data_IF_158996722474
#
_entry.id   IF_158996722474
#
_cell.length_a   1.000
_cell.length_b   1.000
_cell.length_c   1.000
_cell.angle_alpha   90.00
_cell.angle_beta   90.00
_cell.angle_gamma   90.00
#
_symmetry.space_group_name_H-M   'P 1'
#
loop_
_entity.id
_entity.type
_entity.pdbx_description
1 polymer ?
#
# COMPACT_ATOMS: atom_id res chain seq x y z
N UNK A 1 -4.48 -24.70 -12.52
CA UNK A 1 -3.76 -24.80 -11.45
C UNK A 1 -4.51 -23.73 -10.84
N UNK A 2 -5.74 -24.40 -9.54
CA UNK A 2 -6.93 -23.50 -9.08
C UNK A 2 -6.69 -22.97 -7.90
N UNK A 3 -6.60 -21.66 -7.40
CA UNK A 3 -6.83 -20.66 -6.55
C UNK A 3 -7.25 -20.20 -5.73
N UNK A 4 -7.54 -20.84 -3.94
CA UNK A 4 -8.39 -20.39 -2.71
C UNK A 4 -7.52 -19.11 -2.45
N UNK A 5 -8.37 -17.74 -2.90
CA UNK A 5 -7.80 -17.05 -1.83
C UNK A 5 -8.70 -16.67 -0.29
N UNK A 6 -8.44 -16.34 0.58
CA UNK A 6 -8.58 -16.82 2.16
C UNK A 6 -8.52 -15.41 2.33
N UNK A 7 -9.39 -14.51 2.75
CA UNK A 7 -9.11 -13.16 3.68
C UNK A 7 -10.43 -12.23 4.30
N UNK A 8 -10.09 -11.54 5.35
CA UNK A 8 -10.70 -10.71 5.51
C UNK A 8 -11.08 -8.99 4.81
N UNK A 9 -9.95 -9.46 3.93
CA UNK A 9 -9.32 -7.74 3.70
C UNK A 9 -10.30 -8.09 2.05
N UNK A 10 -11.62 -8.06 1.73
CA UNK A 10 -11.40 -7.93 -0.06
C UNK A 10 -12.67 -6.64 -0.14
N UNK A 11 -12.89 -6.46 -1.50
CA UNK A 11 -14.20 -5.65 -1.87
C UNK A 11 -15.27 -6.06 -1.11
N UNK A 12 -16.16 -5.09 -1.36
CA UNK A 12 -16.65 -4.19 -1.74
C UNK A 12 -15.81 -3.12 -1.14
N UNK A 13 -15.36 -3.46 0.71
CA UNK A 13 -14.49 -2.57 1.64
C UNK A 13 -12.73 -2.22 0.64
N UNK A 14 -12.63 -0.67 1.03
CA UNK A 14 -11.68 0.01 0.31
C UNK A 14 -10.24 0.18 1.39
N UNK A 15 -9.23 -0.49 1.07
CA UNK A 15 -8.01 -0.16 2.23
C UNK A 15 -7.15 -1.17 0.87
N UNK A 16 -5.75 -0.63 1.37
CA UNK A 16 -4.45 -1.02 1.35
C UNK A 16 -4.37 -2.58 0.61
N UNK A 17 -4.77 -3.30 1.88
CA UNK A 17 -5.08 -4.80 1.32
C UNK A 17 -5.82 -5.07 0.56
N UNK A 18 -7.20 -4.57 0.60
CA UNK A 18 -8.37 -5.12 -0.37
C UNK A 18 -7.94 -4.73 -1.78
N UNK A 19 -7.19 -3.33 -1.90
CA UNK A 19 -6.57 -3.36 -3.19
C UNK A 19 -5.79 -4.23 -3.77
N UNK A 20 -4.37 -4.61 -2.65
CA UNK A 20 -3.73 -5.40 -2.94
C UNK A 20 -3.82 -6.81 -3.57
N UNK A 21 -5.19 -7.45 -3.19
CA UNK A 21 -5.50 -8.45 -3.37
C UNK A 21 -6.27 -8.74 -4.30
N UNK A 22 -7.36 -7.81 -4.37
CA UNK A 22 -7.75 -7.38 -5.59
C UNK A 22 -7.18 -7.37 -6.86
N UNK A 23 -5.93 -6.05 -6.97
CA UNK A 23 -5.44 -6.25 -8.05
C UNK A 23 -4.46 -7.56 -8.52
N UNK A 24 -3.78 -8.28 -7.42
CA UNK A 24 -2.95 -9.77 -7.41
C UNK A 24 -4.33 -10.37 -8.09
N UNK A 25 -5.40 -10.63 -7.82
CA UNK A 25 -6.22 -11.81 -8.41
C UNK A 25 -6.33 -11.36 -10.19
N UNK A 26 -6.92 -10.20 -10.20
CA UNK A 26 -6.86 -9.95 -11.76
C UNK A 26 -5.31 -10.41 -12.48
N UNK A 27 -4.26 -9.89 -11.74
CA UNK A 27 -3.11 -10.78 -12.71
C UNK A 27 -3.29 -12.49 -13.23
N UNK A 28 -4.49 -12.91 -12.58
CA UNK A 28 -4.66 -14.32 -12.91
C UNK A 28 -5.96 -14.85 -13.43
N UNK A 29 -5.87 -16.00 -14.20
CA UNK A 29 -7.19 -15.94 -15.19
C UNK A 29 -8.63 -16.11 -14.21
N UNK A 30 -9.39 -15.80 -14.29
CA UNK A 30 -10.29 -16.27 -13.69
C UNK A 30 -10.77 -17.24 -13.43
N UNK A 31 -10.91 -18.14 -14.46
CA UNK A 31 -11.87 -19.29 -13.80
C UNK A 31 -10.32 -20.49 -12.97
N UNK A 32 -9.22 -19.66 -12.69
CA UNK A 32 -7.80 -20.29 -11.95
C UNK A 32 -8.33 -19.87 -10.52
N UNK A 33 -9.11 -19.04 -10.31
CA UNK A 33 -9.29 -17.90 -8.82
C UNK A 33 -10.62 -18.50 -8.49
N UNK A 34 -10.35 -18.21 -7.12
CA UNK A 34 -11.62 -19.08 -6.31
C UNK A 34 -11.19 -18.05 -4.81
N UNK A 35 -12.28 -17.25 -4.72
CA UNK A 35 -12.04 -15.87 -3.46
C UNK A 35 -12.90 -16.83 -2.14
N UNK A 36 -12.05 -16.98 -0.92
CA UNK A 36 -13.32 -17.38 0.14
C UNK A 36 -13.44 -15.77 1.49
N UNK A 37 -14.07 -14.81 1.34
CA UNK A 37 -13.99 -13.58 1.96
C UNK A 37 -15.30 -13.40 3.07
N UNK A 38 -15.58 -12.70 4.01
CA UNK A 38 -15.42 -12.02 5.10
C UNK A 38 -16.56 -10.91 4.54
N UNK A 39 -17.86 -10.76 5.14
CA UNK A 39 -18.90 -9.72 4.72
C UNK A 39 -18.77 -8.63 6.09
N UNK A 40 -18.08 -7.60 5.09
CA UNK A 40 -18.80 -6.36 6.09
C UNK A 40 -19.75 -5.54 5.89
N UNK A 41 -20.48 -5.66 4.53
CA UNK A 41 -21.78 -5.38 4.04
C UNK A 41 -22.38 -6.13 3.25
N UNK A 42 -23.19 -6.84 3.29
CA UNK A 42 -23.83 -7.80 2.58
C UNK A 42 -24.73 -7.53 0.83
N UNK A 43 -25.05 -5.86 1.20
CA UNK A 43 -25.73 -5.67 -0.36
C UNK A 43 -24.76 -5.44 -0.87
N UNK A 44 -23.45 -4.65 -0.53
CA UNK A 44 -22.71 -4.03 -1.28
C UNK A 44 -21.99 -5.41 -1.51
N UNK A 45 -21.33 -6.49 -1.12
CA UNK A 45 -20.69 -7.79 -1.22
C UNK A 45 -21.46 -8.49 -2.61
N UNK A 46 -22.75 -8.72 -2.44
CA UNK A 46 -23.40 -9.62 -3.57
C UNK A 46 -23.71 -8.49 -4.84
N UNK A 47 -24.01 -6.69 -4.62
CA UNK A 47 -23.59 -6.31 -5.87
C UNK A 47 -22.17 -7.06 -6.35
N UNK A 48 -21.30 -6.77 -5.72
CA UNK A 48 -19.47 -6.95 -6.37
C UNK A 48 -19.48 -8.14 -6.33
N UNK A 49 -20.01 -9.44 -6.15
CA UNK A 49 -19.94 -10.78 -6.39
C UNK A 49 -20.17 -11.49 -7.40
N UNK A 50 -21.78 -10.85 -7.92
CA UNK A 50 -22.43 -10.31 -9.17
C UNK A 50 -21.72 -10.23 -10.54
N UNK A 51 -20.76 -9.04 -10.46
CA UNK A 51 -19.61 -8.40 -11.31
C UNK A 51 -18.25 -8.89 -11.18
N UNK A 52 -18.03 -10.04 -10.31
CA UNK A 52 -16.99 -10.94 -10.15
C UNK A 52 -16.91 -11.94 -11.39
N UNK A 53 -15.55 -11.85 -12.16
CA UNK A 53 -14.91 -12.89 -12.88
C UNK A 53 -14.75 -13.84 -12.31
N UNK A 54 -14.66 -14.21 -11.21
CA UNK A 54 -14.02 -15.51 -10.69
C UNK A 54 -15.70 -15.73 -9.40
N UNK A 55 -15.34 -16.77 -8.81
CA UNK A 55 -16.37 -17.10 -7.85
C UNK A 55 -15.88 -16.60 -6.36
N UNK A 56 -16.67 -16.18 -5.74
CA UNK A 56 -16.51 -15.30 -4.78
C UNK A 56 -17.69 -16.44 -3.91
N UNK A 57 -17.12 -16.87 -2.58
CA UNK A 57 -17.62 -17.39 -1.26
C UNK A 57 -17.51 -16.59 -0.12
N UNK A 58 -19.09 -16.14 0.24
CA UNK A 58 -18.76 -15.76 1.61
C UNK A 58 -18.86 -15.54 2.78
N UNK A 59 -18.03 -15.79 3.91
CA UNK A 59 -18.43 -15.91 5.32
C UNK A 59 -19.29 -14.71 5.71
N UNK A 60 -20.74 -15.22 6.21
CA UNK A 60 -21.28 -13.95 6.97
C UNK A 60 -21.61 -13.42 8.27
N UNK A 61 -20.21 -13.17 8.31
CA UNK A 61 -19.62 -12.42 9.55
C UNK A 61 -19.23 -11.93 9.01
N UNK A 62 -18.32 -10.10 10.23
CA UNK A 62 -17.53 -8.92 9.28
C UNK A 62 -16.19 -9.37 9.02
N UNK A 63 -16.06 -10.28 10.14
CA UNK A 63 -15.10 -11.21 10.64
C UNK A 63 -15.00 -12.42 10.62
N UNK A 64 -13.83 -12.89 9.98
CA UNK A 64 -13.82 -14.56 9.85
C UNK A 64 -12.68 -14.78 10.99
N UNK A 65 -12.70 -15.84 11.44
CA UNK A 65 -11.77 -16.47 12.53
C UNK A 65 -11.29 -17.79 12.31
N UNK A 66 -9.85 -18.18 12.57
CA UNK A 66 -9.48 -19.97 12.48
C UNK A 66 -10.26 -20.44 13.63
N UNK A 67 -11.45 -20.36 13.63
CA UNK A 67 -12.98 -21.78 13.86
C UNK A 67 -12.95 -22.67 13.41
N UNK A 68 -13.32 -24.07 13.95
CA UNK A 68 -13.33 -25.36 13.10
C UNK A 68 -14.51 -25.22 12.02
N UNK A 69 -15.32 -24.06 12.38
CA UNK A 69 -16.53 -23.87 11.62
C UNK A 69 -15.99 -23.44 10.14
N UNK A 70 -15.03 -22.01 10.46
CA UNK A 70 -14.26 -21.29 9.34
C UNK A 70 -13.56 -22.35 8.51
N UNK A 71 -13.29 -23.26 9.08
CA UNK A 71 -12.13 -24.26 8.60
C UNK A 71 -12.59 -25.09 7.95
N UNK A 72 -13.51 -25.74 8.57
CA UNK A 72 -14.42 -26.92 8.07
C UNK A 72 -14.96 -26.28 6.59
N UNK A 73 -15.56 -24.90 6.20
CA UNK A 73 -16.37 -24.31 5.18
C UNK A 73 -14.94 -24.25 4.34
N UNK A 74 -13.98 -24.04 4.05
CA UNK A 74 -13.18 -23.59 3.81
C UNK A 74 -12.48 -25.14 2.91
N UNK A 75 -12.84 -26.03 4.19
CA UNK A 75 -11.79 -27.59 3.11
C UNK A 75 -13.39 -27.94 2.59
N UNK A 76 -14.12 -27.85 2.61
CA UNK A 76 -15.63 -27.80 1.64
C UNK A 76 -15.66 -26.83 0.42
N UNK A 77 -15.02 -25.94 0.45
CA UNK A 77 -14.59 -25.64 -0.53
C UNK A 77 -13.37 -25.60 -1.87
N UNK A 78 -12.62 -26.21 -0.68
CA UNK A 78 -11.36 -26.91 -1.75
C UNK A 78 -11.77 -28.24 -2.20
N UNK A 79 -12.45 -28.87 -1.42
CA UNK A 79 -13.00 -30.00 -2.40
C UNK A 79 -13.85 -30.14 -2.99
N UNK A 80 -14.88 -28.80 -3.40
CA UNK A 80 -15.89 -28.88 -4.25
C UNK A 80 -15.06 -28.40 -5.30
N UNK A 81 -14.42 -27.30 -5.39
CA UNK A 81 -13.61 -26.46 -6.54
C UNK A 81 -12.19 -26.98 -7.24
N UNK A 82 -12.01 -27.96 -6.36
CA UNK A 82 -10.60 -28.72 -6.66
C UNK A 82 -9.45 -27.87 -6.87
N UNK A 83 -9.34 -27.62 -5.57
CA UNK A 83 -7.96 -25.97 -4.93
C UNK A 83 -6.74 -26.72 -4.98
N UNK A 84 -5.79 -26.50 -5.87
CA UNK A 84 -4.54 -26.95 -5.74
C UNK A 84 -3.90 -26.02 -4.66
N UNK A 85 -4.00 -25.02 -4.76
CA UNK A 85 -3.51 -23.86 -3.54
C UNK A 85 -4.09 -22.41 -3.27
N UNK A 86 -3.51 -22.92 -1.82
CA UNK A 86 -4.55 -21.98 -0.67
C UNK A 86 -3.35 -20.97 -0.78
N UNK A 87 -4.11 -19.45 -0.82
CA UNK A 87 -3.36 -18.45 -0.34
C UNK A 87 -4.39 -17.42 0.64
N UNK A 88 -3.74 -17.39 2.04
CA UNK A 88 -4.25 -16.88 3.11
C UNK A 88 -3.56 -14.91 2.49
N UNK A 89 -4.54 -14.35 2.16
CA UNK A 89 -4.68 -12.87 1.99
C UNK A 89 -3.91 -12.54 2.75
N UNK A 90 -3.76 -12.31 4.35
CA UNK A 90 -3.18 -11.75 5.20
C UNK A 90 -2.86 -13.08 6.70
N UNK A 91 -1.96 -13.58 6.42
CA UNK A 91 -1.24 -14.54 7.22
C UNK A 91 -1.70 -14.54 8.85
N UNK A 92 -1.50 -13.71 9.34
CA UNK A 92 -2.49 -13.39 10.68
C UNK A 92 -3.75 -13.11 11.01
N UNK A 93 -4.77 -13.74 11.59
CA UNK A 93 -4.74 -15.21 11.82
C UNK A 93 -5.50 -15.85 11.43
N UNK A 94 -5.77 -15.99 9.88
CA UNK A 94 -6.38 -16.97 9.18
C UNK A 94 -5.50 -17.81 8.87
N UNK A 95 -4.11 -17.66 8.54
CA UNK A 95 -2.98 -18.90 7.80
C UNK A 95 -3.14 -20.11 9.76
N UNK A 96 -3.36 -19.82 10.36
CA UNK A 96 -3.85 -20.80 11.29
C UNK A 96 -4.76 -22.24 10.83
N UNK A 97 -5.03 -21.92 9.85
CA UNK A 97 -6.26 -22.81 9.12
C UNK A 97 -5.41 -23.83 8.06
N UNK A 98 -4.02 -22.81 8.19
CA UNK A 98 -3.00 -23.95 6.86
C UNK A 98 -3.09 -25.46 6.86
N UNK A 99 -3.17 -25.75 8.52
CA UNK A 99 -3.31 -27.71 8.07
C UNK A 99 -4.37 -28.09 7.91
N UNK A 100 -5.65 -27.44 8.18
CA UNK A 100 -6.70 -27.51 7.41
C UNK A 100 -6.77 -27.75 6.51
N UNK A 101 -6.31 -26.45 5.78
CA UNK A 101 -6.23 -26.17 4.13
C UNK A 101 -5.45 -28.01 3.58
N UNK A 102 -4.27 -27.72 4.17
CA UNK A 102 -3.43 -29.72 4.04
C UNK A 102 -4.22 -30.50 3.96
N UNK A 103 -5.07 -30.99 4.63
CA UNK A 103 -5.79 -32.23 4.73
C UNK A 103 -6.91 -32.33 3.85
N UNK A 104 -7.44 -31.05 3.70
CA UNK A 104 -8.63 -30.81 2.54
C UNK A 104 -7.71 -31.41 1.22
N UNK A 105 -6.97 -31.49 0.95
CA UNK A 105 -6.24 -31.69 -0.43
C UNK A 105 -4.92 -30.83 -1.25
N UNK A 106 -5.22 -29.44 -0.50
CA UNK A 106 -4.30 -28.42 -0.60
C UNK A 106 -2.81 -28.96 -0.97
N UNK A 107 -2.06 -28.66 -2.35
CA UNK A 107 -1.14 -29.01 -2.09
C UNK A 107 0.00 -27.91 -2.12
N UNK A 108 -0.33 -26.93 -1.95
CA UNK A 108 0.26 -25.49 -1.84
C UNK A 108 -0.13 -24.94 -1.00
N UNK A 109 0.41 -24.05 -0.20
CA UNK A 109 -0.24 -23.62 0.89
C UNK A 109 0.64 -21.85 1.25
N UNK A 110 0.38 -20.75 1.17
CA UNK A 110 0.85 -19.17 0.83
C UNK A 110 0.34 -18.48 1.60
N UNK A 111 0.94 -17.46 2.37
CA UNK A 111 0.61 -16.51 3.59
C UNK A 111 1.13 -15.12 3.31
N UNK A 112 0.36 -14.22 2.89
CA UNK A 112 0.79 -12.99 2.24
C UNK A 112 1.02 -12.00 4.23
N UNK A 113 1.98 -10.99 4.19
CA UNK A 113 2.09 -10.23 5.21
C UNK A 113 2.29 -8.60 4.64
N UNK A 114 1.80 -7.99 5.50
CA UNK A 114 1.81 -6.53 5.26
C UNK A 114 1.92 -5.78 5.87
N UNK A 115 3.03 -6.17 6.87
CA UNK A 115 3.89 -5.41 7.90
C UNK A 115 2.86 -5.31 9.29
N UNK A 116 1.94 -5.79 9.26
CA UNK A 116 0.89 -5.87 10.89
C UNK A 116 1.66 -6.77 11.47
N UNK A 117 2.43 -7.92 11.00
CA UNK A 117 3.40 -8.87 11.91
C UNK A 117 4.39 -8.62 12.22
N UNK A 118 5.21 -7.24 11.93
CA UNK A 118 5.89 -6.64 12.85
C UNK A 118 5.38 -6.05 14.34
N UNK A 119 4.40 -5.85 14.77
CA UNK A 119 3.85 -5.79 15.86
C UNK A 119 3.49 -7.12 16.44
N UNK A 120 2.89 -8.22 16.24
CA UNK A 120 2.90 -9.84 16.12
C UNK A 120 4.27 -9.91 16.56
N UNK A 121 5.55 -10.11 15.58
CA UNK A 121 6.26 -10.70 16.40
C UNK A 121 7.20 -9.98 17.56
N UNK A 122 6.31 -9.02 17.94
CA UNK A 122 7.34 -7.97 19.11
C UNK A 122 6.11 -8.80 20.58
N UNK A 123 5.24 -9.68 20.00
CA UNK A 123 3.95 -9.98 21.53
C UNK A 123 4.28 -11.14 21.67
N UNK A 124 4.96 -11.92 22.73
CA UNK A 124 5.04 -13.47 22.94
C UNK A 124 4.44 -14.29 22.60
N UNK A 125 2.79 -14.12 22.94
CA UNK A 125 1.76 -15.04 22.34
C UNK A 125 1.83 -14.60 21.11
N UNK A 126 1.91 -13.41 20.22
CA UNK A 126 1.31 -13.53 19.09
C UNK A 126 2.67 -13.77 17.93
N UNK A 127 3.67 -14.12 18.67
CA UNK A 127 5.16 -14.68 18.02
C UNK A 127 4.97 -16.16 18.15
N UNK A 128 4.30 -16.37 19.18
CA UNK A 128 4.03 -18.20 18.81
C UNK A 128 3.06 -18.42 17.40
N UNK A 129 1.97 -17.51 17.56
CA UNK A 129 0.98 -17.94 16.36
C UNK A 129 1.54 -17.67 14.92
N UNK A 130 2.62 -16.84 14.71
CA UNK A 130 3.38 -16.48 13.69
C UNK A 130 4.30 -17.61 13.49
N UNK A 131 4.83 -18.12 14.22
CA UNK A 131 5.71 -19.27 14.59
C UNK A 131 4.80 -20.77 13.87
N UNK A 132 3.28 -20.75 14.27
CA UNK A 132 2.46 -21.98 14.03
C UNK A 132 2.17 -21.87 12.44
N UNK A 133 1.92 -20.42 12.44
CA UNK A 133 1.85 -20.32 10.76
C UNK A 133 2.82 -20.45 9.68
N UNK A 134 4.09 -20.51 10.35
CA UNK A 134 5.18 -20.37 9.10
C UNK A 134 5.48 -21.82 9.58
N UNK A 135 5.32 -22.67 10.20
CA UNK A 135 5.37 -23.85 10.06
C UNK A 135 4.59 -24.95 9.31
N UNK A 136 3.29 -24.05 9.13
CA UNK A 136 2.38 -25.22 8.17
C UNK A 136 2.35 -24.30 6.69
N UNK A 137 2.78 -23.37 6.61
CA UNK A 137 2.96 -22.66 4.89
C UNK A 137 4.37 -23.11 4.50
N UNK A 138 3.97 -23.39 3.33
CA UNK A 138 5.21 -23.68 2.01
C UNK A 138 5.99 -22.08 1.67
N UNK A 139 5.13 -21.32 1.83
CA UNK A 139 5.45 -20.17 1.04
C UNK A 139 4.78 -18.18 2.47
N UNK A 140 6.05 -17.81 2.70
CA UNK A 140 5.38 -16.09 3.70
C UNK A 140 5.78 -15.31 2.98
N UNK A 141 5.06 -14.22 1.86
CA UNK A 141 5.62 -13.36 1.42
C UNK A 141 5.77 -12.04 1.97
N UNK A 142 6.34 -11.23 1.36
CA UNK A 142 7.04 -9.79 2.51
C UNK A 142 6.73 -8.84 1.32
N UNK A 143 6.20 -7.60 1.75
CA UNK A 143 6.22 -6.45 0.97
C UNK A 143 7.81 -5.80 0.78
N UNK A 144 8.98 -6.03 2.35
CA UNK A 144 9.69 -4.96 2.43
C UNK A 144 11.06 -5.93 3.05
N UNK A 145 11.82 -5.60 2.58
CA UNK A 145 13.25 -6.02 3.48
C UNK A 145 13.19 -5.96 4.81
N UNK A 146 13.16 -4.30 5.14
CA UNK A 146 12.61 -4.29 6.76
C UNK A 146 11.47 -4.92 7.29
N UNK A 147 10.40 -5.22 6.56
CA UNK A 147 9.22 -6.03 7.27
C UNK A 147 9.86 -7.45 7.56
N UNK A 148 10.31 -7.84 6.47
CA UNK A 148 11.04 -9.11 6.73
C UNK A 148 12.12 -9.38 7.79
N UNK A 149 13.19 -8.53 7.72
CA UNK A 149 14.09 -8.58 9.11
C UNK A 149 13.48 -8.22 10.15
N UNK A 150 11.92 -7.91 10.49
CA UNK A 150 11.47 -7.60 11.61
C UNK A 150 10.69 -9.03 12.68
N UNK A 151 10.35 -9.62 11.37
CA UNK A 151 9.76 -10.98 11.85
C UNK A 151 9.70 -12.28 11.22
N UNK A 152 10.78 -12.25 10.49
CA UNK A 152 11.38 -13.65 9.64
C UNK A 152 11.56 -14.17 11.01
N UNK A 153 11.95 -14.16 12.27
CA UNK A 153 12.56 -15.33 12.93
C UNK A 153 11.13 -14.89 14.13
N UNK A 154 9.99 -14.58 13.85
CA UNK A 154 8.99 -15.19 14.57
C UNK A 154 8.26 -16.17 13.81
N UNK A 155 8.08 -16.44 12.22
CA UNK A 155 7.77 -17.17 11.35
C UNK A 155 8.50 -19.19 11.36
N UNK A 156 9.57 -18.47 11.90
CA UNK A 156 10.76 -19.66 11.78
C UNK A 156 10.91 -19.76 10.05
N UNK A 157 10.96 -20.88 9.56
CA UNK A 157 12.17 -21.15 8.26
C UNK A 157 10.96 -21.63 7.21
N UNK A 158 9.80 -20.93 6.75
CA UNK A 158 9.16 -21.14 5.70
C UNK A 158 10.15 -20.75 4.74
N UNK A 159 9.65 -20.75 3.17
CA UNK A 159 10.34 -20.12 2.30
C UNK A 159 9.59 -18.91 2.24
N UNK A 160 10.22 -17.62 2.31
CA UNK A 160 10.12 -16.20 1.83
C UNK A 160 10.55 -15.73 0.68
N UNK A 161 9.08 -15.22 0.17
CA UNK A 161 9.24 -14.34 -1.12
C UNK A 161 9.03 -13.58 -0.77
N UNK A 162 9.16 -12.67 -1.53
CA UNK A 162 9.14 -11.21 -2.32
C UNK A 162 8.11 -10.62 -2.90
N UNK A 163 6.79 -10.24 -2.56
CA UNK A 163 5.50 -9.82 -3.19
C UNK A 163 5.06 -8.47 -2.77
N UNK A 164 5.58 -7.91 -3.05
CA UNK A 164 5.08 -6.08 -3.04
C UNK A 164 3.62 -5.61 -4.01
N UNK A 165 3.16 -4.62 -3.88
CA UNK A 165 2.30 -4.18 -4.98
C UNK A 165 2.61 -4.14 -6.15
N UNK A 166 1.98 -4.22 -6.88
CA UNK A 166 2.68 -3.34 -8.64
C UNK A 166 2.19 -1.98 -8.56
N UNK A 167 2.61 -1.18 -9.69
CA UNK A 167 1.97 -0.18 -9.78
C UNK A 167 1.49 -0.10 -11.41
N UNK A 168 -0.05 0.25 -11.05
CA UNK A 168 -0.60 0.85 -12.55
C UNK A 168 0.45 1.87 -14.10
N UNK A 169 1.52 1.98 -14.05
CA UNK A 169 1.98 2.45 -15.20
C UNK A 169 1.22 3.10 -16.41
N UNK A 170 -0.07 3.00 -17.13
CA UNK A 170 -0.46 3.50 -17.68
C UNK A 170 -1.15 4.27 -16.93
N UNK A 171 -2.13 4.10 -15.99
CA UNK A 171 -2.80 4.86 -15.06
C UNK A 171 -1.69 6.29 -14.56
N UNK A 172 -0.69 5.91 -14.30
CA UNK A 172 0.09 6.68 -13.43
C UNK A 172 1.46 7.00 -14.76
N UNK A 173 0.92 7.77 -16.09
CA UNK A 173 2.21 8.35 -16.50
C UNK A 173 2.04 9.66 -16.71
N UNK A 174 3.45 10.01 -16.90
CA UNK A 174 4.02 11.34 -16.78
C UNK A 174 3.27 12.33 -17.60
N UNK A 175 2.68 13.49 -17.51
CA UNK A 175 2.12 14.39 -18.23
C UNK A 175 3.03 15.53 -19.11
N UNK A 176 2.90 15.67 -20.34
CA UNK A 176 3.45 16.82 -20.83
C UNK A 176 2.84 18.27 -19.90
N UNK A 177 3.62 19.49 -20.09
CA UNK A 177 3.60 20.31 -19.55
C UNK A 177 1.96 21.42 -19.73
N UNK A 178 1.93 21.04 -20.81
CA UNK A 178 0.35 21.41 -21.07
C UNK A 178 -0.73 20.80 -20.56
N UNK A 179 -0.77 19.47 -20.48
CA UNK A 179 -1.40 18.50 -20.13
C UNK A 179 -1.80 18.66 -18.49
N UNK A 180 -0.68 18.68 -17.74
CA UNK A 180 -0.56 19.45 -16.47
C UNK A 180 -0.81 20.56 -16.36
N UNK A 181 -1.01 21.17 -17.23
CA UNK A 181 -1.59 22.81 -17.01
C UNK A 181 -3.24 22.72 -16.81
N UNK A 182 -3.63 21.84 -17.68
CA UNK A 182 -4.87 21.53 -18.16
C UNK A 182 -5.57 20.87 -16.83
N UNK A 183 -4.75 19.96 -16.45
CA UNK A 183 -4.97 18.97 -14.94
C UNK A 183 -5.22 20.18 -14.51
N UNK A 184 -4.31 21.05 -13.79
CA UNK A 184 -4.03 22.56 -12.51
C UNK A 184 -5.39 22.84 -12.84
N UNK A 185 -5.58 23.70 -14.47
CA UNK A 185 -7.28 23.87 -14.35
C UNK A 185 -8.50 23.91 -14.21
N UNK A 186 -8.23 22.47 -14.70
CA UNK A 186 -9.57 21.75 -13.52
C UNK A 186 -9.41 21.25 -12.20
N UNK A 187 -8.69 21.10 -11.78
CA UNK A 187 -8.75 20.84 -10.26
C UNK A 187 -8.68 22.79 -9.71
N UNK A 188 -8.88 24.18 -10.09
CA UNK A 188 -8.70 24.78 -9.92
C UNK A 188 -7.37 25.51 -8.83
N UNK A 189 -6.59 24.88 -9.47
CA UNK A 189 -5.38 25.46 -8.94
C UNK A 189 -4.65 26.08 -9.69
N UNK A 190 -3.50 27.08 -9.24
CA UNK A 190 -3.08 28.25 -9.70
C UNK A 190 -1.69 27.57 -11.29
N UNK A 191 -1.82 28.15 -12.50
CA UNK A 191 -1.56 27.21 -13.51
C UNK A 191 0.57 28.16 -12.94
N UNK A 192 0.77 28.90 -12.18
CA UNK A 192 2.25 29.34 -12.17
C UNK A 192 2.89 28.91 -10.39
N UNK A 193 1.91 28.35 -10.00
CA UNK A 193 2.17 27.60 -8.22
C UNK A 193 2.52 26.47 -8.35
N UNK A 194 4.00 26.52 -7.04
CA UNK A 194 4.66 25.41 -7.03
C UNK A 194 3.56 24.36 -5.93
N UNK A 195 3.62 23.31 -6.07
CA UNK A 195 2.69 22.42 -5.66
C UNK A 195 3.25 21.12 -4.94
N UNK A 196 3.14 20.70 -3.26
CA UNK A 196 3.79 19.50 -2.72
C UNK A 196 2.38 18.58 -2.79
N UNK A 197 2.39 17.60 -3.11
CA UNK A 197 0.96 16.40 -2.49
C UNK A 197 1.52 15.56 -1.40
N UNK A 198 0.80 15.63 -0.25
CA UNK A 198 0.91 14.63 0.43
C UNK A 198 -0.25 13.38 0.36
N UNK A 199 -0.28 12.46 -0.04
CA UNK A 199 -1.29 11.31 0.02
C UNK A 199 -1.44 10.08 0.76
N UNK A 200 -2.22 9.94 1.50
CA UNK A 200 -1.95 9.21 2.95
C UNK A 200 -3.43 9.22 3.76
N UNK A 201 -3.47 8.06 4.59
CA UNK A 201 -4.63 8.50 5.58
C UNK A 201 -3.66 9.30 6.62
N UNK A 202 -4.55 10.04 6.88
CA UNK A 202 -4.16 10.99 8.19
C UNK A 202 -4.12 10.53 9.46
N UNK A 203 -2.62 10.14 9.48
CA UNK A 203 -2.31 9.24 10.78
C UNK A 203 -0.50 9.84 11.25
N UNK A 204 0.17 10.00 12.39
CA UNK A 204 1.34 10.82 13.02
C UNK A 204 2.26 10.11 12.50
N UNK A 205 2.27 8.69 11.75
CA UNK A 205 3.71 8.34 11.74
C UNK A 205 4.10 8.75 9.86
N UNK A 206 2.54 9.27 9.01
CA UNK A 206 3.06 9.46 7.77
C UNK A 206 3.49 10.88 7.64
N UNK A 207 3.67 11.80 8.93
CA UNK A 207 4.65 12.71 8.74
C UNK A 207 3.72 14.35 8.11
N UNK A 208 2.51 14.48 7.87
CA UNK A 208 1.80 15.63 7.15
C UNK A 208 1.61 16.70 8.50
N UNK A 209 1.97 16.23 9.99
CA UNK A 209 2.03 17.60 10.64
C UNK A 209 3.51 18.07 10.85
N UNK A 210 4.21 17.27 10.15
CA UNK A 210 5.82 18.00 10.05
C UNK A 210 5.71 19.00 8.77
N UNK A 211 4.96 18.43 7.94
CA UNK A 211 4.94 19.29 6.34
C UNK A 211 4.06 20.68 6.82
N UNK A 212 3.30 20.34 7.30
CA UNK A 212 1.79 21.64 7.90
C UNK A 212 3.19 22.63 9.13
N UNK A 213 3.97 22.02 10.07
CA UNK A 213 4.53 22.95 10.68
C UNK A 213 5.45 23.92 10.06
N UNK A 214 6.22 23.15 9.20
CA UNK A 214 7.33 23.87 8.38
C UNK A 214 6.64 25.01 7.07
N UNK A 215 5.68 24.63 6.75
CA UNK A 215 5.14 25.12 5.30
C UNK A 215 5.08 26.57 5.49
N UNK A 216 5.14 27.65 7.36
CA UNK A 216 5.29 29.07 7.22
C UNK A 216 7.28 29.06 5.98
N UNK A 217 7.69 28.21 6.59
CA UNK A 217 9.28 28.51 6.24
C UNK A 217 9.24 28.07 4.57
N UNK A 218 8.61 27.46 4.14
CA UNK A 218 8.27 27.03 2.61
C UNK A 218 7.93 28.46 1.99
N UNK A 219 6.98 29.00 2.48
CA UNK A 219 6.49 30.14 1.85
C UNK A 219 7.83 31.67 2.33
N UNK A 220 8.19 31.30 2.87
CA UNK A 220 9.05 32.51 2.72
C UNK A 220 10.51 32.52 1.49
N UNK A 221 10.59 31.08 0.94
CA UNK A 221 11.57 30.66 0.03
C UNK A 221 10.49 30.58 -1.91
N UNK A 222 8.95 30.04 -1.38
CA UNK A 222 8.08 30.19 -2.07
C UNK A 222 6.90 30.49 -1.29
N UNK A 223 6.57 31.58 -2.07
CA UNK A 223 5.30 32.87 -1.80
C UNK A 223 3.86 31.92 -2.14
N UNK A 224 3.80 31.40 -3.26
CA UNK A 224 2.70 31.02 -3.66
C UNK A 224 2.61 29.21 -3.93
N UNK A 225 3.72 28.77 -3.06
CA UNK A 225 3.60 27.41 -3.03
C UNK A 225 2.22 27.11 -1.92
N UNK A 226 1.86 25.73 -2.49
CA UNK A 226 0.63 25.53 -1.81
C UNK A 226 1.18 23.78 -1.40
N UNK A 227 0.46 23.44 -0.02
CA UNK A 227 0.23 22.34 0.42
C UNK A 227 -1.12 21.90 0.16
N UNK A 228 -1.19 20.27 -0.18
CA UNK A 228 -2.35 19.46 -0.21
C UNK A 228 -1.92 18.22 -0.28
N UNK A 229 -3.13 18.49 1.48
CA UNK A 229 -3.15 16.97 1.81
C UNK A 229 -4.52 15.79 1.42
N UNK A 230 -4.17 15.25 0.73
CA UNK A 230 -5.17 14.29 0.33
C UNK A 230 -4.88 12.99 1.40
N UNK A 231 -6.12 12.77 1.97
CA UNK A 231 -7.00 11.03 2.34
C UNK A 231 -8.00 12.19 3.73
N UNK A 232 -8.12 10.80 4.50
CA UNK A 232 -9.17 10.74 5.90
C UNK A 232 -8.41 10.16 7.20
N UNK A 233 -8.81 10.91 7.76
CA UNK A 233 -7.89 10.01 9.31
C UNK A 233 -9.09 10.16 10.67
N UNK A 234 -8.74 10.40 11.85
CA UNK A 234 -9.51 9.85 12.76
C UNK A 234 -9.61 11.51 13.13
N UNK A 235 -10.69 12.29 13.51
CA UNK A 235 -11.90 13.44 13.67
C UNK A 235 -11.09 14.15 14.71
N UNK A 236 -9.98 13.76 15.69
CA UNK A 236 -8.82 14.30 16.71
C UNK A 236 -7.63 14.99 15.81
N UNK A 237 -7.13 13.95 14.83
CA UNK A 237 -5.92 14.20 14.07
C UNK A 237 -6.04 15.56 13.17
N UNK A 238 -7.18 15.18 11.97
CA UNK A 238 -7.51 16.34 11.22
C UNK A 238 -7.85 17.57 11.95
N UNK A 239 -8.45 17.58 13.31
CA UNK A 239 -8.63 18.55 13.73
C UNK A 239 -7.39 19.47 14.29
N UNK A 240 -6.22 18.46 14.75
CA UNK A 240 -5.45 18.79 15.40
C UNK A 240 -4.12 19.29 14.47
N UNK A 241 -4.31 18.90 12.41
CA UNK A 241 -3.56 19.55 11.23
C UNK A 241 -4.30 20.47 11.11
N UNK A 242 -5.75 21.10 11.45
CA UNK A 242 -6.36 22.08 10.44
C UNK A 242 -6.07 23.17 11.64
N UNK A 243 -5.86 22.48 13.03
CA UNK A 243 -5.32 24.17 13.74
C UNK A 243 -4.16 24.26 13.91
N UNK A 244 -3.20 23.24 13.34
CA UNK A 244 -1.69 23.88 13.21
C UNK A 244 -1.42 24.54 11.88
N UNK A 245 -2.29 24.49 10.86
CA UNK A 245 -2.28 25.31 9.84
C UNK A 245 -2.40 26.21 10.05
N UNK A 246 -3.85 26.88 10.97
CA UNK A 246 -3.87 28.08 11.30
C UNK A 246 -4.88 29.15 10.02
N UNK A 247 -4.22 30.20 9.68
CA UNK A 247 -4.10 31.00 8.42
C UNK A 247 -4.00 30.83 7.41
N UNK A 248 -3.33 29.09 7.61
CA UNK A 248 -2.57 29.13 5.99
C UNK A 248 -3.77 27.73 5.38
N UNK A 249 -4.48 27.06 6.37
CA UNK A 249 -5.39 26.15 5.83
C UNK A 249 -6.76 27.04 4.67
N UNK A 250 -6.84 26.43 3.62
CA UNK A 250 -7.88 26.77 2.55
C UNK A 250 -7.14 27.38 1.45
N UNK A 251 -5.83 28.17 2.02
CA UNK A 251 -5.43 29.10 1.01
C UNK A 251 -3.98 28.46 0.41
N UNK A 252 -3.02 28.14 1.57
CA UNK A 252 -1.35 27.91 1.39
C UNK A 252 -1.38 26.24 1.45
N UNK A 253 -2.31 25.91 2.35
CA UNK A 253 -2.88 24.38 2.98
C UNK A 253 -3.71 24.05 2.89
N UNK A 254 -4.21 22.94 2.06
CA UNK A 254 -5.57 22.67 1.48
C UNK A 254 -5.74 20.89 1.75
N UNK A 255 -6.79 20.62 2.57
CA UNK A 255 -7.16 19.69 3.24
C UNK A 255 -8.03 19.15 2.53
N UNK A 256 -8.20 18.06 1.40
CA UNK A 256 -8.99 17.08 0.56
C UNK A 256 -10.20 16.42 1.30
N UNK A 257 -9.59 16.09 2.29
CA UNK A 257 -9.96 14.88 2.90
C UNK A 257 -9.92 13.24 1.69
N UNK A 258 -10.96 12.30 1.99
CA UNK A 258 -10.92 11.56 1.13
C UNK A 258 -11.27 11.80 -0.16
N UNK A 259 -10.79 11.53 -1.34
CA UNK A 259 -11.03 11.69 -2.99
C UNK A 259 -11.16 9.90 -3.39
N UNK A 260 -12.35 9.93 -4.39
CA UNK A 260 -11.85 8.92 -5.36
C UNK A 260 -10.68 8.91 -6.30
N UNK A 261 -10.37 7.75 -6.36
CA UNK A 261 -8.84 7.50 -7.12
C UNK A 261 -8.36 7.90 -8.20
N UNK A 262 -9.54 8.48 -9.11
CA UNK A 262 -9.26 9.08 -10.35
C UNK A 262 -8.99 10.59 -9.79
N UNK A 263 -9.39 11.53 -9.00
CA UNK A 263 -9.31 12.53 -8.00
C UNK A 263 -8.10 12.25 -7.66
N UNK A 264 -7.74 11.91 -6.77
CA UNK A 264 -6.29 11.41 -6.43
C UNK A 264 -5.33 11.43 -7.26
N UNK A 265 -5.31 10.64 -8.45
CA UNK A 265 -4.61 10.41 -9.88
C UNK A 265 -3.79 11.92 -10.11
N UNK A 266 -5.57 12.20 -10.69
CA UNK A 266 -5.13 13.97 -10.86
C UNK A 266 -4.29 14.87 -10.29
N UNK A 267 -4.66 14.84 -8.76
CA UNK A 267 -3.47 15.73 -8.14
C UNK A 267 -2.57 15.39 -7.75
N UNK A 268 -1.80 13.71 -7.74
CA UNK A 268 -0.64 13.46 -8.32
C UNK A 268 -0.16 13.90 -9.21
N UNK A 269 -0.63 13.85 -10.52
CA UNK A 269 -0.06 14.63 -11.55
C UNK A 269 0.08 16.16 -12.02
N UNK A 270 -0.77 16.55 -11.10
CA UNK A 270 -0.69 18.26 -10.60
C UNK A 270 0.43 18.34 -10.24
N UNK A 271 1.16 17.48 -9.51
CA UNK A 271 2.22 18.18 -8.17
C UNK A 271 3.34 18.41 -8.58
N UNK A 272 4.28 19.22 -8.21
CA UNK A 272 5.40 19.25 -8.57
C UNK A 272 6.26 18.17 -7.82
N UNK A 273 6.29 18.00 -6.39
CA UNK A 273 6.71 17.01 -5.59
C UNK A 273 5.52 16.42 -4.94
N UNK A 274 5.77 15.14 -4.55
CA UNK A 274 5.14 14.14 -3.76
C UNK A 274 5.44 14.24 -2.70
N UNK A 275 5.53 14.70 -1.30
CA UNK A 275 5.72 14.45 0.00
C UNK A 275 5.45 13.92 1.09
N UNK A 276 5.84 12.61 1.76
CA UNK A 276 5.36 11.68 3.03
C UNK A 276 6.73 11.71 3.81
N UNK A 277 6.96 12.63 5.05
CA UNK A 277 7.72 12.23 5.64
C UNK A 277 7.26 11.51 6.81
N UNK A 278 7.33 10.19 6.37
CA UNK A 278 7.13 9.18 7.25
C UNK A 278 7.92 8.35 8.29
N UNK A 279 7.35 8.73 9.55
CA UNK A 279 8.57 8.33 10.95
C UNK A 279 8.12 6.88 11.91
N UNK A 280 9.19 6.03 12.01
CA UNK A 280 8.69 5.30 12.58
C UNK A 280 8.18 5.86 14.48
N UNK A 281 7.55 4.70 14.67
CA UNK A 281 6.92 5.64 16.39
C UNK A 281 6.84 4.33 17.19
N UNK A 282 6.72 4.62 18.34
CA UNK A 282 5.94 3.28 19.32
C UNK A 282 7.42 2.35 19.39
N UNK A 283 8.53 2.67 19.30
CA UNK A 283 9.62 1.41 19.46
C UNK A 283 9.52 0.90 18.40
N UNK A 284 9.11 1.18 17.28
CA UNK A 284 9.14 0.51 15.82
C UNK A 284 7.75 -0.25 15.88
N UNK A 285 6.65 -0.45 16.28
CA UNK A 285 5.69 -0.64 16.44
C UNK A 285 4.78 -0.20 15.11
N UNK A 286 4.90 1.07 15.18
CA UNK A 286 4.19 1.78 14.18
C UNK A 286 4.77 2.24 13.01
N UNK A 287 5.11 2.05 12.02
CA UNK A 287 5.84 1.72 10.74
C UNK A 287 5.67 1.98 9.34
N UNK A 288 6.00 2.87 8.32
CA UNK A 288 5.43 2.47 6.99
C UNK A 288 6.14 0.94 6.61
N UNK A 289 5.18 0.22 6.23
CA UNK A 289 5.21 -0.96 5.72
C UNK A 289 6.18 -0.79 4.28
N UNK A 290 5.84 0.15 3.59
CA UNK A 290 6.86 -0.08 1.83
C UNK A 290 6.12 1.34 1.09
N UNK A 291 4.93 1.47 1.59
CA UNK A 291 4.05 3.08 0.62
C UNK A 291 4.46 3.15 -0.64
N UNK A 292 3.50 2.55 -1.55
CA UNK A 292 2.70 2.41 -2.63
C UNK A 292 3.10 3.35 -3.44
N UNK A 293 2.54 4.36 -2.36
CA UNK A 293 2.14 5.99 -3.05
C UNK A 293 3.40 6.47 -3.49
N UNK A 294 4.59 6.03 -3.40
CA UNK A 294 5.77 6.97 -3.63
C UNK A 294 6.13 6.59 -4.99
N UNK A 295 5.95 4.89 -5.24
CA UNK A 295 5.95 4.60 -6.50
C UNK A 295 4.59 4.89 -7.65
N UNK A 296 4.23 5.72 -6.61
CA UNK A 296 2.78 6.12 -7.94
C UNK A 296 3.19 7.16 -8.48
N UNK A 297 3.41 7.91 -7.21
CA UNK A 297 4.26 9.46 -8.02
C UNK A 297 5.31 9.07 -8.98
N UNK A 298 6.44 8.23 -8.64
CA UNK A 298 7.25 7.85 -9.32
C UNK A 298 7.04 7.55 -10.96
N UNK A 299 6.09 6.50 -10.98
CA UNK A 299 5.54 6.37 -11.89
C UNK A 299 4.64 7.65 -12.86
N UNK A 300 4.28 8.32 -12.24
CA UNK A 300 3.78 10.07 -13.01
C UNK A 300 5.13 10.63 -13.13
N UNK A 301 6.14 10.68 -13.18
CA UNK A 301 7.30 11.41 -13.12
C UNK A 301 7.65 12.33 -12.06
N UNK A 302 7.16 12.11 -10.82
CA UNK A 302 6.85 13.27 -10.08
C UNK A 302 8.05 12.52 -8.66
N UNK A 303 8.79 13.93 -8.52
CA UNK A 303 9.80 13.18 -7.81
C UNK A 303 9.50 13.30 -6.02
N UNK A 304 9.80 12.37 -5.54
CA UNK A 304 9.43 12.17 -4.00
C UNK A 304 10.41 12.24 -2.81
N UNK A 305 9.63 12.96 -1.74
CA UNK A 305 10.31 12.94 -0.64
C UNK A 305 9.96 11.90 0.45
N UNK A 306 10.61 11.01 0.29
CA UNK A 306 10.60 10.07 1.41
C UNK A 306 10.76 10.16 3.03
N UNK A 307 10.13 9.51 4.01
CA UNK A 307 10.61 9.68 5.38
C UNK A 307 11.36 8.27 5.67
N UNK A 308 12.74 8.12 6.25
CA UNK A 308 13.25 7.18 6.70
C UNK A 308 12.54 6.20 7.89
N UNK A 309 11.67 5.72 7.70
CA UNK A 309 10.54 4.39 7.67
C UNK A 309 10.01 3.18 7.27
N UNK A 310 10.72 2.19 8.62
CA UNK A 310 10.20 1.21 7.34
C UNK A 310 10.90 0.98 6.42
N UNK A 311 9.69 0.48 5.27
CA UNK A 311 10.11 0.05 3.60
C UNK A 311 9.96 0.99 3.21
N UNK A 312 9.65 2.62 3.48
CA UNK A 312 9.70 3.58 2.29
C UNK A 312 11.22 4.22 1.71
N UNK A 313 12.06 3.50 2.40
CA UNK A 313 13.67 3.99 1.70
C UNK A 313 13.55 3.03 0.52
N UNK A 314 13.19 1.84 0.57
CA UNK A 314 13.06 0.90 -0.20
C UNK A 314 12.57 0.94 -1.42
N UNK A 315 11.30 2.19 -1.68
CA UNK A 315 11.27 2.51 -3.02
C UNK A 315 11.73 3.70 -3.39
N UNK A 316 12.46 4.39 -3.08
CA UNK A 316 13.40 5.32 -3.41
C UNK A 316 14.92 5.43 -4.01
N UNK A 317 15.28 5.40 -4.84
CA UNK A 317 16.63 5.97 -5.34
C UNK A 317 17.04 7.39 -4.58
N UNK A 318 18.68 7.25 -5.17
CA UNK A 318 19.00 8.68 -4.85
C UNK A 318 18.54 8.99 -5.90
N UNK A 319 18.38 8.91 -6.92
CA UNK A 319 18.14 9.63 -7.95
C UNK A 319 17.10 9.65 -8.48
N UNK A 320 16.20 8.59 -8.04
CA UNK A 320 14.24 9.11 -8.21
C UNK A 320 13.34 10.16 -7.29
N UNK A 321 14.46 10.18 -5.77
CA UNK A 321 14.12 11.14 -4.68
C UNK A 321 14.86 11.26 -3.57
N UNK A 322 13.97 11.87 -2.59
CA UNK A 322 15.02 12.00 -1.86
C UNK A 322 14.75 11.73 -0.21
N UNK A 323 15.53 10.46 0.22
CA UNK A 323 15.05 9.93 1.72
C UNK A 323 15.45 11.01 3.11
N UNK A 324 14.81 11.68 3.96
CA UNK A 324 14.90 12.37 5.14
C UNK A 324 14.29 11.55 6.49
N UNK A 325 14.95 12.03 7.50
CA UNK A 325 14.43 11.64 8.91
C UNK A 325 13.50 12.99 9.00
N UNK A 326 11.95 12.16 8.98
CA UNK A 326 11.20 12.57 8.94
C UNK A 326 10.34 13.43 10.09
N UNK A 327 11.26 13.10 11.41
CA UNK A 327 11.40 13.70 12.88
C UNK A 327 11.93 15.27 12.22
N UNK A 328 13.12 15.66 11.63
CA UNK A 328 13.83 16.36 11.17
C UNK A 328 13.39 17.26 10.00
N UNK A 329 12.63 18.90 11.06
CA UNK A 329 12.54 19.96 9.91
C UNK A 329 12.76 20.36 9.06
N UNK A 330 14.43 20.35 9.37
CA UNK A 330 15.14 20.88 8.63
C UNK A 330 15.76 20.43 7.43
N UNK A 331 15.80 18.74 7.52
CA UNK A 331 15.87 18.02 6.46
C UNK A 331 14.73 18.02 5.68
N UNK A 332 13.43 17.65 5.87
CA UNK A 332 12.60 18.37 5.41
C UNK A 332 12.35 19.40 4.58
N UNK A 333 12.53 20.59 5.16
CA UNK A 333 12.53 21.80 4.22
C UNK A 333 13.65 22.21 3.42
N UNK A 334 14.94 21.41 3.65
CA UNK A 334 16.40 21.25 2.73
C UNK A 334 15.58 20.64 1.27
N UNK A 335 15.34 19.14 1.99
CA UNK A 335 14.61 18.37 0.64
C UNK A 335 13.11 19.50 -0.44
N UNK A 336 12.75 20.14 0.00
CA UNK A 336 11.45 20.79 -0.33
C UNK A 336 12.08 21.35 -1.49
N UNK A 337 13.16 22.40 -0.79
CA UNK A 337 14.23 23.86 -1.14
C UNK A 337 14.64 23.02 -2.78
N UNK A 338 15.52 22.14 -2.03
CA UNK A 338 16.17 21.68 -3.21
C UNK A 338 15.27 21.33 -5.01
N UNK A 339 14.24 20.55 -4.54
CA UNK A 339 13.33 20.18 -5.67
C UNK A 339 12.72 21.67 -6.11
N UNK A 340 12.28 22.44 -5.37
CA UNK A 340 11.23 23.40 -5.87
C UNK A 340 12.18 24.49 -6.37
N UNK A 341 13.26 24.52 -5.90
CA UNK A 341 14.12 25.47 -6.48
C UNK A 341 14.58 25.35 -7.71
N UNK A 342 14.57 23.93 -8.27
CA UNK A 342 15.46 23.29 -9.70
C UNK A 342 14.23 22.50 -10.43
N UNK A 343 13.67 22.89 -11.40
CA UNK A 343 12.77 22.65 -12.51
C UNK A 343 13.88 21.44 -12.85
N UNK A 344 15.02 21.44 -13.18
CA UNK A 344 15.59 20.26 -14.18
C UNK A 344 15.90 19.04 -12.95
N UNK A 345 16.47 19.21 -11.87
CA UNK A 345 16.57 18.42 -11.28
C UNK A 345 15.12 17.92 -11.11
N UNK A 346 13.87 18.43 -10.93
CA UNK A 346 12.36 17.65 -10.88
C UNK A 346 12.18 17.05 -12.19
N UNK A 347 12.69 17.36 -12.95
CA UNK A 347 12.43 16.47 -14.04
C UNK A 347 12.95 15.26 -14.27
N UNK A 348 14.40 15.22 -13.75
CA UNK A 348 15.66 14.21 -13.72
C UNK A 348 15.01 13.16 -12.86
N UNK A 349 14.67 13.27 -11.61
CA UNK A 349 14.80 12.80 -10.43
C UNK A 349 13.53 12.20 -11.28
N UNK A 350 12.28 13.00 -11.34
CA UNK A 350 10.94 12.09 -11.83
C UNK A 350 11.19 11.11 -12.99
N UNK A 351 12.15 11.53 -14.21
CA UNK A 351 12.22 10.61 -15.16
C UNK A 351 12.95 9.26 -14.75
N UNK A 352 14.34 9.36 -13.51
CA UNK A 352 14.49 8.35 -13.29
C UNK A 352 13.95 7.27 -12.15
N UNK A 353 13.01 8.33 -11.58
CA UNK A 353 11.81 7.18 -10.99
C UNK A 353 10.87 6.48 -11.94
N UNK A 354 10.56 7.34 -12.73
CA UNK A 354 9.54 6.72 -13.85
C UNK A 354 10.36 5.38 -13.98
N UNK A 355 11.26 5.24 -14.81
CA UNK A 355 12.23 3.94 -15.20
C UNK A 355 11.98 3.12 -14.17
N UNK A 356 12.60 3.46 -12.95
CA UNK A 356 12.73 2.34 -11.61
C UNK A 356 11.39 1.77 -11.61
N UNK A 357 9.87 2.44 -11.59
CA UNK A 357 8.59 1.65 -11.57
C UNK A 357 8.61 0.98 -12.47
N UNK A 358 8.94 1.17 -14.02
CA UNK A 358 8.83 0.24 -15.47
C UNK A 358 9.88 -0.93 -15.29
N UNK A 359 11.11 -0.75 -14.57
CA UNK A 359 12.04 -1.77 -14.64
C UNK A 359 11.71 -3.03 -13.56
N UNK A 360 11.07 -2.38 -12.94
CA UNK A 360 10.32 -3.20 -10.88
C UNK A 360 9.66 -3.38 -9.99
N UNK A 361 8.64 -2.93 -11.09
CA UNK A 361 7.62 -2.42 -10.01
C UNK A 361 6.35 -2.08 -10.64
N UNK A 362 6.28 -2.59 -11.99
CA UNK A 362 5.26 -2.95 -12.91
C UNK A 362 4.05 -3.89 -12.33
N UNK A 363 2.31 -4.16 -12.62
CA UNK A 363 1.69 -4.98 -12.25
C UNK A 363 2.57 -6.48 -13.21
N UNK A 364 2.41 -6.43 -14.01
CA UNK A 364 3.29 -7.41 -14.84
C UNK A 364 3.97 -8.10 -14.69
N UNK A 365 5.39 -7.60 -13.57
CA UNK A 365 6.15 -8.10 -13.26
C UNK A 365 6.06 -8.89 -11.75
N UNK A 366 4.85 -8.29 -10.79
CA UNK A 366 4.28 -8.77 -9.48
C UNK A 366 3.51 -10.10 -10.29
N UNK A 367 2.78 -9.94 -11.01
CA UNK A 367 1.82 -10.84 -11.55
C UNK A 367 2.32 -11.85 -12.04
N UNK A 368 3.83 -11.81 -12.46
CA UNK A 368 4.88 -12.93 -13.05
C UNK A 368 4.96 -13.70 -11.91
N UNK A 369 5.50 -12.62 -11.01
CA UNK A 369 6.09 -13.69 -9.90
C UNK A 369 5.35 -14.15 -8.86
N UNK A 370 3.83 -13.60 -9.06
CA UNK A 370 2.70 -14.54 -8.34
C UNK A 370 2.68 -15.48 -8.67
N UNK A 371 2.52 -15.82 -10.12
CA UNK A 371 2.45 -17.04 -10.98
C UNK A 371 3.57 -17.91 -10.44
N UNK A 372 4.98 -17.43 -10.10
CA UNK A 372 6.23 -18.29 -9.73
C UNK A 372 5.85 -18.88 -8.57
N UNK A 373 5.42 -17.75 -7.79
CA UNK A 373 4.69 -18.24 -6.19
C UNK A 373 4.03 -19.28 -6.09
N UNK A 374 2.75 -19.25 -6.65
CA UNK A 374 1.40 -20.17 -7.13
C UNK A 374 2.25 -21.63 -7.47
N UNK A 375 2.90 -21.44 -8.21
CA UNK A 375 3.11 -22.74 -9.22
C UNK A 375 4.14 -23.89 -7.90
N UNK A 376 3.70 -25.04 -7.89
CA UNK A 376 4.20 -26.19 -7.08
C UNK A 376 5.31 -26.37 -7.92
N UNK A 377 6.42 -26.27 -7.01
CA UNK A 377 7.25 -27.04 -7.81
C UNK A 377 7.35 -28.15 -7.92
N UNK A 378 8.14 -28.83 -9.22
CA UNK A 378 7.90 -30.04 -9.43
C UNK A 378 8.53 -30.68 -9.19
N UNK A 379 8.43 -32.20 -8.61
CA UNK A 379 8.47 -32.71 -8.03
C UNK A 379 9.55 -33.62 -8.38
#
# INVERSE_FOLDING_TARGET
>A
MRVLLVTNDFPPTIGGIQSYLRDFISTLPPQDVVVFASTQDAAAAADWDDQAAYRVYRWPRRVMLPTPATACRMQQIIRAENIDVVWFGAAAPLALMARAARAAGARRIIASTHGHEVGWSMLPGARQVLRVIGSHCDVVTYISDYTLSRFRAAFGEPTFEWLPSGVDSHRFSPLSAVQRQAVRSQLGWRTGGHYVVCISRLVPRKGQDQLVRLWPDVLTHFPDATLVIVGGGSRRFTARLRRLAGNLAGDRIVFTGRVGEEHMSRMLHAADVFAMPCRTRGGGLDVEGLGIVYLEAQAAGIPVIAGRSGGAPETVTPESGIVVDGRSQQDILAALITLLSDPKCRCDMGRRGRSLVEQSWTWERMGARLRRILATPET
#
